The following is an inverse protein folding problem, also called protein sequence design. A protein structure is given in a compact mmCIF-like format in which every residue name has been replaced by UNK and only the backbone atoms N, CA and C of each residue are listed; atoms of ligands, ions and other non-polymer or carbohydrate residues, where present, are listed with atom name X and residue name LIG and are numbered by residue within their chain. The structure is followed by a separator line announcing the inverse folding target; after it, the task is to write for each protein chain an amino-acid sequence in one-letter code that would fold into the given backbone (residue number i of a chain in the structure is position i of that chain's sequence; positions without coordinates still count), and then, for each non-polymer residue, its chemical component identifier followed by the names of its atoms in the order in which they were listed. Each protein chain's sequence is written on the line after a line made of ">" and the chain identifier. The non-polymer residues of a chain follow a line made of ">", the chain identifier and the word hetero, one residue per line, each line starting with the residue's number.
data_IF_433360753750
#
_entry.id   IF_433360753750
#
_cell.length_a   1.000
_cell.length_b   1.000
_cell.length_c   1.000
_cell.angle_alpha   90.00
_cell.angle_beta   90.00
_cell.angle_gamma   90.00
#
_symmetry.space_group_name_H-M   'P 1'
#
loop_
_entity.id
_entity.type
_entity.pdbx_description
1 polymer ?
#
# COMPACT_ATOMS: atom_id res chain seq x y z
N UNK A 1 -2.60 -6.28 4.29
CA UNK A 1 -1.96 -4.91 3.58
C UNK A 1 -0.61 -4.55 4.09
N UNK A 2 -0.30 -4.36 5.14
CA UNK A 2 0.83 -3.86 6.03
C UNK A 2 1.86 -4.68 5.24
N UNK A 3 1.65 -6.26 5.63
CA UNK A 3 2.98 -7.38 5.49
C UNK A 3 3.06 -7.16 4.08
N UNK A 4 1.91 -7.10 3.45
CA UNK A 4 2.37 -7.49 1.54
C UNK A 4 3.23 -6.39 1.45
N UNK A 5 2.60 -4.83 1.58
CA UNK A 5 3.87 -3.80 1.27
C UNK A 5 5.41 -4.55 1.75
N UNK A 6 4.91 -4.55 2.97
CA UNK A 6 6.50 -4.82 3.37
C UNK A 6 7.50 -6.01 2.69
N UNK A 7 6.67 -7.41 2.34
CA UNK A 7 7.18 -8.45 1.28
C UNK A 7 7.66 -7.82 -0.04
N UNK A 8 6.90 -7.16 -0.24
CA UNK A 8 7.50 -6.22 -1.73
C UNK A 8 8.70 -5.70 -1.76
N UNK A 9 8.89 -5.39 -0.88
CA UNK A 9 10.40 -4.48 -0.61
C UNK A 9 11.93 -5.45 -0.23
N UNK A 10 11.23 -6.45 0.13
CA UNK A 10 12.28 -7.95 0.41
C UNK A 10 12.18 -8.42 -1.63
N UNK A 11 11.47 -7.62 -1.97
CA UNK A 11 12.01 -8.87 -3.40
C UNK A 11 12.20 -7.32 -4.52
N UNK A 12 12.88 -6.52 -3.94
CA UNK A 12 12.98 -5.16 -4.83
C UNK A 12 14.79 -5.86 -4.88
N UNK A 13 14.60 -6.04 -6.55
CA UNK A 13 14.34 -4.61 -7.87
C UNK A 13 12.93 -4.94 -8.37
N UNK A 14 12.28 -6.19 -7.99
CA UNK A 14 10.99 -6.80 -8.39
C UNK A 14 10.02 -5.56 -8.22
N UNK A 15 8.80 -5.17 -9.34
CA UNK A 15 7.92 -4.50 -9.55
C UNK A 15 6.81 -5.30 -10.05
N UNK A 16 5.64 -5.06 -9.18
CA UNK A 16 4.47 -5.64 -9.48
C UNK A 16 3.98 -4.01 -10.92
N UNK A 17 2.33 -4.73 -10.99
CA UNK A 17 2.01 -4.12 -12.01
C UNK A 17 1.29 -2.32 -11.31
N UNK A 18 1.24 -1.73 -12.32
CA UNK A 18 1.45 0.07 -11.90
C UNK A 18 0.35 0.85 -10.63
N UNK A 19 -0.75 0.26 -10.85
CA UNK A 19 -2.03 -0.05 -9.30
C UNK A 19 -1.50 -0.52 -8.40
N UNK A 20 -0.72 -1.86 -8.13
CA UNK A 20 -0.43 -2.13 -7.23
C UNK A 20 1.00 -1.61 -6.43
N UNK A 21 1.86 -0.67 -7.49
CA UNK A 21 3.13 0.02 -6.68
C UNK A 21 2.60 0.95 -6.32
N UNK A 22 0.93 1.99 -6.99
CA UNK A 22 0.64 3.16 -6.20
C UNK A 22 0.00 3.08 -4.89
N UNK A 23 -0.70 1.38 -4.55
CA UNK A 23 -0.91 1.25 -3.45
C UNK A 23 -0.09 0.99 -2.75
N UNK A 24 1.22 0.63 -2.53
CA UNK A 24 2.39 0.38 -2.15
C UNK A 24 2.95 1.81 -1.47
N UNK A 25 2.93 2.69 -2.88
CA UNK A 25 3.18 4.06 -2.37
C UNK A 25 2.50 4.91 -1.24
N UNK A 26 1.23 4.67 -1.31
CA UNK A 26 0.00 5.24 -0.46
C UNK A 26 0.00 4.55 1.01
N UNK A 27 0.12 3.56 0.79
CA UNK A 27 0.45 2.70 2.28
C UNK A 27 1.63 3.21 2.80
N UNK A 28 2.83 3.62 2.36
CA UNK A 28 4.02 4.56 2.63
C UNK A 28 4.39 5.87 2.91
N UNK A 29 3.13 6.70 2.36
CA UNK A 29 2.93 7.91 2.88
C UNK A 29 2.24 7.96 4.19
N UNK A 30 1.52 6.46 4.92
CA UNK A 30 0.69 6.73 6.01
C UNK A 30 1.30 5.99 6.65
N UNK A 31 2.72 5.24 6.66
CA UNK A 31 3.09 4.24 7.51
C UNK A 31 4.41 3.41 6.55
N UNK A 32 6.03 3.94 7.70
CA UNK A 32 7.14 3.79 7.29
C UNK A 32 7.44 1.89 7.21
N UNK A 33 7.83 1.75 6.27
CA UNK A 33 8.31 0.26 6.00
C UNK A 33 8.92 0.09 7.27
N UNK A 34 8.86 -1.10 7.68
CA UNK A 34 9.17 -2.27 8.88
C UNK A 34 11.08 -2.86 9.04
N UNK A 35 11.83 -1.88 9.86
CA UNK A 35 12.89 -1.64 10.00
C UNK A 35 14.01 -2.67 11.06
N UNK A 36 12.68 -2.16 12.12
CA UNK A 36 13.04 -2.08 13.66
C UNK A 36 11.52 -2.89 14.17
N UNK A 37 11.57 -3.77 15.52
CA UNK A 37 10.39 -3.82 15.87
C UNK A 37 9.92 -2.58 16.74
N UNK A 38 8.85 -2.27 16.73
CA UNK A 38 8.07 -0.58 17.08
C UNK A 38 6.64 -1.68 17.39
N UNK A 39 6.06 -0.43 18.14
CA UNK A 39 4.15 -0.84 18.11
C UNK A 39 3.62 -1.04 17.07
N UNK A 40 2.91 -1.65 16.61
CA UNK A 40 2.05 -2.29 15.69
C UNK A 40 1.13 -1.53 15.05
N UNK A 41 0.60 -1.46 16.70
CA UNK A 41 -0.80 -0.95 16.64
C UNK A 41 -1.27 0.75 16.03
N UNK A 42 -0.41 1.64 16.43
CA UNK A 42 -0.90 2.87 15.42
C UNK A 42 -0.39 2.53 13.78
N UNK A 43 0.43 1.61 13.48
CA UNK A 43 0.21 1.54 11.58
C UNK A 43 -0.50 0.61 11.49
N UNK A 44 -1.20 -0.03 12.16
CA UNK A 44 -2.44 -1.07 12.11
C UNK A 44 -3.58 0.03 11.67
N UNK A 45 -3.94 0.95 12.48
CA UNK A 45 -4.89 2.16 12.74
C UNK A 45 -4.53 3.20 11.53
N UNK A 46 -3.50 3.09 11.27
CA UNK A 46 -3.53 4.26 10.19
C UNK A 46 -3.76 3.53 8.83
N UNK A 47 -3.19 2.44 8.61
CA UNK A 47 -3.74 1.99 7.52
C UNK A 47 -5.22 1.38 7.29
N UNK A 48 -5.92 1.29 8.93
CA UNK A 48 -7.49 1.15 8.48
C UNK A 48 -8.32 1.93 8.45
N UNK A 49 -7.63 3.18 8.84
CA UNK A 49 -8.30 4.82 8.24
C UNK A 49 -7.82 4.93 6.38
N UNK A 50 -7.11 4.61 6.22
CA UNK A 50 -6.70 4.99 4.77
C UNK A 50 -7.76 4.00 4.07
N UNK A 51 -8.04 2.55 4.42
CA UNK A 51 -8.91 1.79 3.77
C UNK A 51 -10.80 2.37 3.48
N UNK A 52 -11.09 2.80 5.14
CA UNK A 52 -12.12 3.36 5.53
C UNK A 52 -12.64 4.79 4.82
N UNK A 53 -11.97 5.10 4.16
CA UNK A 53 -11.53 6.30 3.92
C UNK A 53 -11.47 6.46 2.20
N UNK A 54 -11.62 5.11 1.76
CA UNK A 54 -11.17 4.56 0.74
C UNK A 54 -10.25 5.10 -0.45
N UNK A 55 -9.38 5.65 -0.07
CA UNK A 55 -8.25 6.80 -0.97
C UNK A 55 -7.55 5.61 -1.32
N UNK A 56 -7.20 4.37 -1.30
CA UNK A 56 -6.54 3.28 -2.12
C UNK A 56 -7.66 3.36 -3.27
N UNK A 57 -9.14 2.67 -3.25
CA UNK A 57 -9.89 2.45 -4.00
C UNK A 57 -10.14 3.85 -5.54
N UNK A 58 -9.76 4.83 -4.71
CA UNK A 58 -10.29 6.40 -5.85
C UNK A 58 -9.15 5.93 -6.58
N UNK A 59 -7.60 6.15 -5.41
CA UNK A 59 -6.53 6.36 -6.66
C UNK A 59 -6.45 5.73 -7.66
N UNK A 60 -6.63 4.05 -7.72
CA UNK A 60 -6.08 3.09 -8.61
C UNK A 60 -7.66 2.84 -9.48
N UNK A 61 -8.80 3.63 -8.93
CA UNK A 61 -9.83 3.23 -10.22
C UNK A 61 -9.44 3.38 -11.14
N UNK A 62 -9.09 4.87 -11.87
CA UNK A 62 -8.96 4.84 -13.15
C UNK A 62 -7.95 4.02 -13.85
N UNK A 63 -6.59 3.80 -13.17
CA UNK A 63 -5.94 2.89 -13.66
C UNK A 63 -6.66 1.42 -13.94
N UNK A 64 -7.90 0.83 -13.13
CA UNK A 64 -8.31 -0.45 -13.60
C UNK A 64 -9.48 -0.21 -14.44
N UNK A 65 -9.80 1.15 -14.81
CA UNK A 65 -10.91 1.54 -15.62
C UNK A 65 -10.41 1.13 -17.11
N UNK A 66 -8.81 1.87 -17.20
CA UNK A 66 -8.36 1.52 -18.14
C UNK A 66 -7.50 0.01 -18.90
N UNK A 67 -7.74 -0.83 -17.98
CA UNK A 67 -7.06 -2.09 -18.04
C UNK A 67 -8.57 -3.52 -18.67
N UNK A 68 -9.46 -2.90 -18.44
CA UNK A 68 -10.42 -3.63 -18.81
C UNK A 68 -11.35 -2.97 -20.19
N UNK A 69 -10.83 -1.71 -20.80
CA UNK A 69 -10.99 -1.06 -21.62
C UNK A 69 -10.86 -1.79 -23.26
#
# INVERSE_FOLDING_TARGET
>A
LLAACQAMEFLRPLKTTAPLEEVYKLVREVVKPWDTDRYMSPDILAVTKLLQEEKIWFKIKPMLDHYYS
#
